data_IF_216829352903
#
_entry.id   IF_216829352903
#
_cell.length_a   1.000
_cell.length_b   1.000
_cell.length_c   1.000
_cell.angle_alpha   90.00
_cell.angle_beta   90.00
_cell.angle_gamma   90.00
#
_symmetry.space_group_name_H-M   'P 1'
#
loop_
_entity.id
_entity.type
_entity.pdbx_description
1 polymer ?
#
# COMPACT_ATOMS: atom_id res chain seq x y z
N UNK A 1 -16.01 -7.58 0.71
CA UNK A 1 -15.20 -7.87 1.98
C UNK A 1 -13.90 -6.52 1.37
N UNK A 2 -13.90 -6.15 2.46
CA UNK A 2 -12.98 -4.65 2.78
C UNK A 2 -11.48 -5.00 3.44
N UNK A 3 -10.55 -5.61 2.38
CA UNK A 3 -9.36 -5.55 2.70
C UNK A 3 -8.45 -3.99 3.21
N UNK A 4 -8.54 -4.05 4.48
CA UNK A 4 -7.63 -2.51 4.72
C UNK A 4 -6.35 -3.44 5.45
N UNK A 5 -5.61 -2.35 5.18
CA UNK A 5 -4.22 -3.04 5.86
C UNK A 5 -3.88 -1.56 6.53
N UNK A 6 -3.44 -1.76 7.89
CA UNK A 6 -3.01 -0.54 8.64
C UNK A 6 -1.61 0.04 8.09
N UNK A 7 -1.13 1.10 7.25
CA UNK A 7 0.31 1.56 7.08
C UNK A 7 1.24 0.69 7.55
N UNK A 8 1.15 0.90 9.10
CA UNK A 8 2.15 0.37 9.58
C UNK A 8 2.36 -0.72 10.11
N UNK A 9 1.46 -1.22 9.54
CA UNK A 9 1.64 -3.14 9.28
C UNK A 9 2.16 -3.66 8.25
N UNK A 10 2.38 -2.98 7.02
CA UNK A 10 2.24 -3.45 6.18
C UNK A 10 4.13 -4.32 5.73
N UNK A 11 4.84 -3.81 6.74
CA UNK A 11 6.35 -4.61 6.79
C UNK A 11 6.22 -5.74 7.56
N UNK A 12 4.83 -6.07 8.29
CA UNK A 12 4.68 -7.27 8.91
C UNK A 12 4.43 -8.33 7.85
N UNK A 13 3.48 -7.67 6.79
CA UNK A 13 3.45 -8.78 5.51
C UNK A 13 4.50 -9.05 4.68
N UNK A 14 5.09 -10.25 3.80
CA UNK A 14 6.01 -9.99 3.29
C UNK A 14 5.17 -10.19 2.06
N UNK A 15 3.96 -10.49 1.24
CA UNK A 15 3.56 -10.65 0.31
C UNK A 15 2.78 -8.78 0.09
N UNK A 16 3.24 -8.01 0.93
CA UNK A 16 2.91 -6.62 0.22
C UNK A 16 3.96 -5.73 -0.11
N UNK A 17 3.83 -5.47 -1.91
CA UNK A 17 5.01 -5.17 -2.73
C UNK A 17 5.60 -3.99 -1.96
N UNK A 18 5.11 -2.71 -1.07
CA UNK A 18 5.27 -1.71 -0.90
C UNK A 18 5.89 -1.68 0.54
N UNK A 19 6.91 -0.85 0.97
CA UNK A 19 7.40 -0.39 2.42
C UNK A 19 6.36 0.70 3.44
N UNK A 20 6.01 0.55 4.30
CA UNK A 20 5.44 1.87 4.95
C UNK A 20 6.07 3.31 4.42
N UNK A 21 7.46 3.18 4.37
CA UNK A 21 7.64 4.68 3.93
C UNK A 21 7.55 4.94 2.98
N UNK A 22 7.49 4.22 1.78
CA UNK A 22 7.08 4.46 0.42
C UNK A 22 5.93 4.91 0.85
N UNK A 23 4.76 4.28 1.20
CA UNK A 23 3.17 4.38 1.81
C UNK A 23 3.49 5.87 2.37
N UNK A 24 4.17 6.16 3.63
CA UNK A 24 4.17 6.98 4.04
C UNK A 24 4.49 8.77 3.18
N UNK A 25 5.45 8.49 2.25
CA UNK A 25 5.60 9.24 1.10
C UNK A 25 4.51 9.26 0.27
N UNK A 26 3.76 8.55 -0.02
CA UNK A 26 3.03 8.94 -1.08
C UNK A 26 1.69 9.54 -0.59
N UNK A 27 1.36 8.86 0.95
CA UNK A 27 0.10 9.84 1.35
C UNK A 27 0.96 11.56 1.45
N UNK A 28 2.11 11.93 2.11
CA UNK A 28 2.44 13.09 1.72
C UNK A 28 2.24 13.86 0.71
N UNK A 29 2.91 13.25 -0.52
CA UNK A 29 2.75 13.66 -1.62
C UNK A 29 1.46 13.67 -2.26
N UNK A 30 0.40 13.03 -1.61
CA UNK A 30 -0.85 12.61 -2.02
C UNK A 30 -0.88 11.92 -3.58
N UNK A 31 -0.38 10.99 -3.45
CA UNK A 31 0.03 10.33 -4.79
C UNK A 31 -1.36 9.19 -4.37
N UNK A 32 -1.93 8.53 -5.49
CA UNK A 32 -3.45 7.79 -5.20
C UNK A 32 -3.93 7.90 -3.53
N UNK A 33 -4.42 9.39 -3.45
CA UNK A 33 -4.77 9.29 -2.16
C UNK A 33 -6.15 8.05 -2.18
N UNK A 34 -6.78 7.50 -3.19
CA UNK A 34 -8.07 6.84 -2.83
C UNK A 34 -7.53 5.59 -2.79
N UNK A 35 -6.29 5.21 -2.15
CA UNK A 35 -5.83 4.18 -1.97
C UNK A 35 -5.55 3.93 -0.20
N UNK A 36 -5.85 5.29 0.23
CA UNK A 36 -5.80 5.24 1.84
C UNK A 36 -6.92 5.74 2.53
N UNK A 37 -7.37 4.89 3.45
CA UNK A 37 -8.45 5.68 4.52
C UNK A 37 -8.16 5.38 6.12
N UNK A 38 -8.44 6.99 6.28
CA UNK A 38 -8.36 7.02 7.57
C UNK A 38 -9.79 6.62 8.54
N UNK A 39 -9.34 6.06 9.61
CA UNK A 39 -10.40 5.92 10.37
C UNK A 39 -10.31 6.06 11.83
N UNK A 40 -10.33 7.05 12.41
CA UNK A 40 -10.82 7.23 13.92
C UNK A 40 -9.36 7.67 14.19
N UNK A 41 -8.02 8.17 12.83
CA UNK A 41 -6.57 8.21 13.57
C UNK A 41 -5.80 7.80 12.32
N UNK A 42 -5.76 6.35 12.52
CA UNK A 42 -5.06 5.41 11.73
C UNK A 42 -4.86 5.26 10.25
N UNK A 43 -4.31 5.37 9.61
CA UNK A 43 -4.29 5.19 8.00
C UNK A 43 -4.13 3.91 7.56
N UNK A 44 -5.02 3.65 6.48
CA UNK A 44 -4.96 2.12 5.86
C UNK A 44 -4.60 2.19 4.69
N UNK A 45 -4.35 1.25 4.30
CA UNK A 45 -4.39 1.23 2.34
C UNK A 45 -5.20 -0.14 2.60
N UNK A 46 -6.44 0.20 0.95
CA UNK A 46 -7.41 -0.52 0.32
C UNK A 46 -6.53 -1.24 -0.74
N UNK A 47 -6.80 -2.76 0.00
CA UNK A 47 -6.13 -3.75 -1.03
C UNK A 47 -7.02 -4.34 -2.17
N UNK A 48 -8.05 -4.18 -2.20
CA UNK A 48 -9.29 -4.26 -3.01
C UNK A 48 -9.24 -3.27 -4.35
N UNK A 49 -8.19 -2.62 -4.22
CA UNK A 49 -7.63 -1.97 -5.62
C UNK A 49 -5.93 -2.30 -5.63
N UNK A 50 -6.35 -3.49 -6.56
CA UNK A 50 -4.58 -4.20 -6.78
C UNK A 50 -4.07 -3.46 -7.95
N UNK A 51 -4.36 -3.16 -8.41
CA UNK A 51 -4.12 -2.45 -10.26
C UNK A 51 -3.25 -1.20 -9.82
N UNK A 52 -3.39 -0.73 -8.74
CA UNK A 52 -2.77 0.64 -8.43
C UNK A 52 -1.27 0.57 -7.45
N UNK A 53 -1.67 -0.45 -6.97
CA UNK A 53 0.07 -0.61 -6.36
C UNK A 53 1.20 -1.67 -6.91
N UNK A 54 0.67 -2.11 -8.05
CA UNK A 54 1.79 -2.82 -9.05
C UNK A 54 2.59 -2.11 -10.23
N UNK A 55 1.69 -1.11 -10.65
CA UNK A 55 1.88 -0.47 -12.49
C UNK A 55 3.08 0.72 -12.51
N UNK A 56 3.52 1.03 -11.33
CA UNK A 56 4.67 2.37 -11.46
C UNK A 56 5.63 2.59 -10.48
N UNK A 57 6.31 1.82 -9.97
CA UNK A 57 6.96 1.95 -9.55
C UNK A 57 8.70 0.61 -9.54
N UNK A 58 8.31 -0.01 -10.91
CA UNK A 58 9.65 -0.33 -11.71
C UNK A 58 10.49 -1.58 -10.67
N UNK A 59 9.73 -2.32 -9.69
CA UNK A 59 10.40 -3.48 -8.98
C UNK A 59 9.63 -4.55 -8.90
N UNK A 60 9.00 -4.91 -9.52
CA UNK A 60 8.80 -6.37 -9.92
C UNK A 60 9.73 -7.54 -9.85
N UNK A 61 10.52 -7.74 -9.10
CA UNK A 61 11.16 -8.55 -9.14
C UNK A 61 10.28 -10.19 -9.11
N UNK A 62 10.07 -10.43 -10.88
CA UNK A 62 9.66 -11.89 -10.97
C UNK A 62 10.29 -12.42 -10.54
N UNK A 63 10.27 -13.23 -9.62
CA UNK A 63 11.13 -14.08 -9.29
C UNK A 63 10.26 -15.34 -8.63
N UNK A 64 9.28 -16.24 -9.46
CA UNK A 64 8.37 -16.92 -9.37
C UNK A 64 7.58 -17.79 -10.51
N UNK A 65 8.65 -18.43 -11.07
CA UNK A 65 8.64 -19.91 -11.45
C UNK A 65 9.12 -19.91 -12.35
#
# INVERSE_FOLDING_TARGET
>A
MTNLLRVSRVNDRPDFPLRASTLYNWLHVRKHPELFVQLGGPVYVNLDKPDTLVAKDGTVRKGQR
#
